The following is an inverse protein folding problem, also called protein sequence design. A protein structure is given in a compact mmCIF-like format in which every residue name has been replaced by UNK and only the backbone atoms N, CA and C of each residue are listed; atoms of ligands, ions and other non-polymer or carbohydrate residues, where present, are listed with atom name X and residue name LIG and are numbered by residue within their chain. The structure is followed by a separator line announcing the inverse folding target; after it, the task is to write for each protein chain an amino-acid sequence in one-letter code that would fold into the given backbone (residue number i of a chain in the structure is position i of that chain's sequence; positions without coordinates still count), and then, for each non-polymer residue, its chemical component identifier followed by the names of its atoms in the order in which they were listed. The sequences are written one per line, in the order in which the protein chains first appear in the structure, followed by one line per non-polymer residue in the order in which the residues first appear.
data_IF_875000904327
#
_entry.id   IF_875000904327
#
_cell.length_a   1.000
_cell.length_b   1.000
_cell.length_c   1.000
_cell.angle_alpha   90.00
_cell.angle_beta   90.00
_cell.angle_gamma   90.00
#
_symmetry.space_group_name_H-M   'P 1'
#
loop_
_entity.id
_entity.type
_entity.pdbx_description
1 polymer ?
#
# COMPACT_ATOMS: atom_id res chain seq x y z
N UNK A 1 38.92 26.23 3.20
CA UNK A 1 38.26 26.11 1.76
C UNK A 1 37.43 24.82 1.40
N UNK A 2 37.91 23.54 2.45
CA UNK A 2 36.79 22.54 2.37
C UNK A 2 35.50 22.02 2.91
N UNK A 3 35.44 22.81 3.80
CA UNK A 3 34.01 22.55 5.00
C UNK A 3 32.68 22.90 4.23
N UNK A 4 32.54 23.52 3.19
CA UNK A 4 31.29 24.00 2.50
C UNK A 4 30.24 23.01 1.44
N UNK A 5 32.14 22.72 0.63
CA UNK A 5 31.43 20.94 -0.15
C UNK A 5 30.98 20.08 0.36
N UNK A 6 31.72 19.56 1.48
CA UNK A 6 30.83 18.42 1.67
C UNK A 6 29.13 18.79 2.39
N UNK A 7 29.24 19.84 2.87
CA UNK A 7 27.87 19.72 3.76
C UNK A 7 26.66 19.90 2.81
N UNK A 8 26.86 20.25 1.24
CA UNK A 8 26.02 20.47 0.26
C UNK A 8 25.73 19.47 -0.55
N UNK A 9 27.03 17.87 -0.14
CA UNK A 9 26.49 17.04 -0.88
C UNK A 9 26.01 16.09 0.00
N UNK A 10 26.40 16.10 1.38
CA UNK A 10 25.00 15.23 2.43
C UNK A 10 24.07 16.03 2.23
N UNK A 11 23.67 17.12 2.04
CA UNK A 11 22.27 18.01 2.02
C UNK A 11 21.49 17.45 0.94
N UNK A 12 22.44 17.97 -0.18
CA UNK A 12 21.34 16.91 -1.16
C UNK A 12 21.08 15.81 -1.62
N UNK A 13 22.50 14.98 -0.95
CA UNK A 13 22.02 13.42 -0.88
C UNK A 13 20.29 13.08 0.18
N UNK A 14 20.34 13.79 1.32
CA UNK A 14 19.62 13.67 2.01
C UNK A 14 18.46 14.18 1.62
N UNK A 15 18.31 14.88 0.82
CA UNK A 15 16.75 16.07 0.19
C UNK A 15 16.64 14.75 -0.89
N UNK A 16 17.51 14.58 -1.55
CA UNK A 16 17.00 13.22 -2.88
C UNK A 16 16.22 11.80 -2.42
N UNK A 17 17.14 11.41 -1.18
CA UNK A 17 16.67 10.59 -0.51
C UNK A 17 15.15 10.51 -0.06
N UNK A 18 14.77 11.83 0.53
CA UNK A 18 13.37 12.37 1.12
C UNK A 18 12.11 12.41 0.24
N UNK A 19 12.47 12.75 -0.90
CA UNK A 19 11.75 12.82 -2.52
C UNK A 19 11.88 11.74 -3.01
N UNK A 20 12.30 10.60 -2.78
CA UNK A 20 11.95 9.31 -3.23
C UNK A 20 11.02 8.65 -2.36
N UNK A 21 11.08 8.97 -0.88
CA UNK A 21 10.48 7.81 -0.45
C UNK A 21 8.94 8.26 -0.04
N UNK A 22 8.14 8.87 -0.76
CA UNK A 22 7.17 9.52 -1.40
C UNK A 22 6.39 8.14 -2.18
N UNK A 23 5.03 7.77 -2.40
CA UNK A 23 4.46 6.36 -3.19
C UNK A 23 3.65 6.95 -3.47
N UNK A 24 3.20 6.09 -5.00
CA UNK A 24 2.10 6.52 -5.46
C UNK A 24 1.26 5.32 -5.60
N UNK A 25 0.00 5.73 -5.38
CA UNK A 25 -1.35 5.41 -5.26
C UNK A 25 -1.78 4.52 -6.41
N UNK A 26 -1.76 3.45 -7.00
CA UNK A 26 -2.94 2.86 -7.81
C UNK A 26 -2.71 3.60 -9.49
N UNK A 27 -2.77 4.87 -9.43
CA UNK A 27 -2.94 4.82 -10.70
C UNK A 27 -2.60 6.31 -10.93
N UNK A 28 -2.51 7.67 -11.80
CA UNK A 28 -2.33 8.67 -12.22
C UNK A 28 -3.34 9.49 -12.30
N UNK A 29 -3.42 10.87 -11.68
CA UNK A 29 -4.67 11.85 -12.07
C UNK A 29 -4.54 11.86 -13.39
N UNK A 30 -3.23 12.17 -14.39
CA UNK A 30 -3.06 12.48 -15.74
C UNK A 30 -3.47 11.06 -16.27
N UNK A 31 -3.97 10.52 -16.16
CA UNK A 31 -4.25 8.85 -16.89
C UNK A 31 -3.11 8.02 -17.64
N UNK A 32 -2.09 8.68 -16.62
CA UNK A 32 -0.59 7.78 -17.79
C UNK A 32 -0.94 6.37 -17.65
N UNK A 33 -0.82 6.60 -16.08
CA UNK A 33 -1.30 4.70 -15.31
C UNK A 33 -2.62 4.90 -15.03
N UNK A 34 -2.59 3.61 -15.56
CA UNK A 34 -3.89 3.32 -15.26
C UNK A 34 -4.16 1.41 -16.11
N UNK A 35 -5.56 1.13 -15.11
CA UNK A 35 -5.51 -0.72 -15.39
C UNK A 35 -6.95 -0.88 -16.48
N UNK A 36 -6.69 -1.94 -16.55
CA UNK A 36 -8.38 -2.59 -17.40
C UNK A 36 -8.89 -3.25 -16.11
N UNK A 37 -9.79 -3.75 -16.24
CA UNK A 37 -10.83 -4.70 -15.65
C UNK A 37 -12.48 -5.23 -16.52
N UNK A 38 -12.39 -6.28 -16.11
CA UNK A 38 -14.00 -6.65 -15.96
C UNK A 38 -14.80 -7.19 -15.43
N UNK A 39 -15.98 -7.03 -15.41
CA UNK A 39 -17.07 -7.36 -14.47
C UNK A 39 -17.52 -8.84 -14.37
N UNK A 40 -18.21 -9.35 -13.95
CA UNK A 40 -18.98 -10.79 -13.45
C UNK A 40 -19.55 -11.16 -14.46
N UNK A 41 -20.68 -10.16 -14.99
CA UNK A 41 -21.72 -10.11 -16.26
C UNK A 41 -21.03 -10.42 -17.46
N UNK A 42 -20.13 -9.44 -17.20
CA UNK A 42 -19.41 -9.26 -19.06
C UNK A 42 -18.61 -10.93 -19.08
N UNK A 43 -18.04 -11.01 -18.31
CA UNK A 43 -17.25 -12.59 -18.41
C UNK A 43 -18.28 -13.54 -18.40
N UNK A 44 -19.10 -13.98 -18.11
CA UNK A 44 -20.11 -14.83 -17.75
C UNK A 44 -20.69 -14.57 -18.83
N UNK A 45 -21.03 -14.24 -19.84
CA UNK A 45 -21.57 -13.63 -21.20
C UNK A 45 -20.85 -14.89 -22.70
N UNK A 46 -19.21 -15.15 -22.02
CA UNK A 46 -18.56 -16.06 -22.88
C UNK A 46 -18.62 -17.63 -22.36
N UNK A 47 -18.19 -18.63 -23.20
CA UNK A 47 -17.83 -19.68 -22.74
C UNK A 47 -16.83 -19.98 -22.14
N UNK A 48 -16.50 -20.99 -21.53
CA UNK A 48 -15.56 -21.08 -20.40
C UNK A 48 -13.79 -20.77 -21.61
N UNK A 49 -13.46 -21.35 -22.32
CA UNK A 49 -12.33 -21.15 -23.27
C UNK A 49 -12.30 -19.73 -23.55
N UNK A 50 -13.72 -18.74 -24.29
CA UNK A 50 -13.29 -17.74 -24.60
C UNK A 50 -13.27 -16.86 -23.07
N UNK A 51 -13.72 -17.17 -21.85
CA UNK A 51 -13.29 -16.21 -20.75
C UNK A 51 -11.76 -16.43 -20.14
N UNK A 52 -11.32 -17.80 -20.56
CA UNK A 52 -9.81 -17.70 -20.24
C UNK A 52 -9.48 -17.18 -21.15
N UNK A 53 -9.43 -16.92 -22.08
CA UNK A 53 -9.03 -16.18 -23.75
C UNK A 53 -8.86 -14.62 -23.06
N UNK A 54 -9.71 -14.00 -22.66
CA UNK A 54 -10.21 -12.89 -22.29
C UNK A 54 -9.51 -12.56 -21.19
N UNK A 55 -9.45 -13.31 -19.86
CA UNK A 55 -8.96 -12.91 -18.40
C UNK A 55 -7.44 -12.76 -19.33
N UNK A 56 -6.63 -13.89 -20.01
CA UNK A 56 -5.51 -13.85 -20.36
C UNK A 56 -5.08 -12.84 -21.31
N UNK A 57 -5.49 -12.33 -21.91
CA UNK A 57 -5.87 -10.42 -22.99
C UNK A 57 -5.21 -9.84 -22.07
N UNK A 58 -6.67 -9.88 -21.29
CA UNK A 58 -6.60 -8.60 -19.88
C UNK A 58 -5.38 -8.52 -19.13
N UNK A 59 -4.73 -9.40 -18.44
CA UNK A 59 -4.01 -10.10 -17.77
C UNK A 59 -2.56 -9.49 -18.00
N UNK A 60 -2.67 -9.81 -19.37
CA UNK A 60 -1.10 -9.08 -20.62
C UNK A 60 -1.33 -7.54 -20.70
N UNK A 61 -2.98 -6.97 -21.07
CA UNK A 61 -2.53 -5.87 -20.82
C UNK A 61 -1.90 -4.67 -19.48
N UNK A 62 -2.66 -5.40 -18.22
CA UNK A 62 -2.72 -4.86 -16.79
C UNK A 62 -1.39 -5.11 -16.41
N UNK A 63 -0.29 -6.16 -16.70
CA UNK A 63 1.28 -6.35 -16.81
C UNK A 63 1.54 -5.33 -18.05
N UNK A 64 1.65 -4.87 -19.03
CA UNK A 64 2.43 -3.75 -19.59
C UNK A 64 2.26 -2.73 -19.34
N UNK A 65 0.69 -2.65 -18.11
CA UNK A 65 0.34 -1.10 -17.68
C UNK A 65 1.17 -0.85 -16.68
N UNK A 66 1.45 -2.18 -15.71
CA UNK A 66 2.04 -2.16 -14.83
C UNK A 66 3.91 -1.75 -14.76
N UNK A 67 4.22 -2.41 -15.81
CA UNK A 67 5.59 -1.67 -16.46
C UNK A 67 5.73 -0.39 -16.74
N UNK A 68 4.73 0.27 -17.31
CA UNK A 68 4.40 1.34 -17.22
C UNK A 68 4.10 2.31 -16.55
N UNK A 69 3.67 1.86 -14.93
CA UNK A 69 3.63 2.08 -14.10
C UNK A 69 4.77 2.36 -13.15
N UNK A 70 6.06 1.36 -13.68
CA UNK A 70 7.35 1.08 -12.94
C UNK A 70 8.39 2.60 -13.94
N UNK A 71 7.88 2.52 -15.24
CA UNK A 71 8.43 3.67 -15.45
C UNK A 71 8.88 5.16 -15.08
N UNK A 72 7.29 4.90 -15.23
CA UNK A 72 6.35 6.35 -14.47
C UNK A 72 7.14 6.52 -13.30
N UNK A 73 7.37 5.41 -12.56
CA UNK A 73 7.66 5.89 -11.11
C UNK A 73 9.22 6.40 -11.24
N UNK A 74 9.68 5.07 -11.69
CA UNK A 74 11.43 5.65 -11.93
C UNK A 74 11.86 7.08 -12.29
N UNK A 75 10.97 7.74 -13.73
CA UNK A 75 11.08 8.61 -14.45
C UNK A 75 10.63 10.05 -13.54
N UNK A 76 10.23 9.51 -12.66
CA UNK A 76 9.71 10.89 -11.28
C UNK A 76 10.18 10.85 -10.01
N UNK A 77 11.52 9.77 -9.92
CA UNK A 77 11.83 9.56 -8.54
C UNK A 77 10.83 9.12 -7.75
N UNK A 78 9.96 8.22 -8.21
CA UNK A 78 9.22 7.13 -7.02
C UNK A 78 9.54 6.19 -6.96
N UNK A 79 10.13 5.83 -5.56
CA UNK A 79 10.59 4.81 -5.13
C UNK A 79 9.51 3.66 -4.11
N UNK A 80 8.15 4.10 -4.36
CA UNK A 80 7.37 3.10 -3.44
C UNK A 80 5.80 3.28 -4.42
N UNK A 81 5.44 2.22 -5.28
CA UNK A 81 4.69 1.91 -5.64
C UNK A 81 3.17 1.10 -4.88
N UNK A 82 2.13 1.46 -5.09
CA UNK A 82 1.21 0.63 -4.32
C UNK A 82 0.71 0.15 -5.78
N UNK A 83 0.06 -1.36 -5.92
CA UNK A 83 -0.42 -1.92 -6.93
C UNK A 83 -2.13 -1.94 -6.99
N UNK A 84 -2.82 -2.10 -7.65
CA UNK A 84 -4.14 -2.07 -7.42
C UNK A 84 -4.47 -3.19 -6.68
N UNK A 85 -5.74 -3.59 -6.36
CA UNK A 85 -5.91 -5.10 -5.99
C UNK A 85 -6.68 -5.68 -7.01
N UNK A 86 -6.74 -5.00 -8.00
CA UNK A 86 -7.82 -5.50 -8.90
C UNK A 86 -6.43 -5.84 -10.59
N UNK A 87 -5.52 -5.79 -10.26
CA UNK A 87 -4.17 -5.86 -11.09
C UNK A 87 -4.77 -6.99 -12.01
N UNK A 88 -4.99 -8.25 -11.55
CA UNK A 88 -5.53 -9.18 -12.03
C UNK A 88 -6.93 -10.57 -11.59
N UNK A 89 -8.16 -9.78 -12.25
CA UNK A 89 -9.32 -9.43 -11.77
C UNK A 89 -9.61 -11.05 -11.72
N UNK A 90 -10.43 -11.55 -11.10
CA UNK A 90 -10.68 -13.04 -11.32
C UNK A 90 -9.45 -14.09 -10.46
N UNK A 91 -8.25 -13.95 -10.38
CA UNK A 91 -7.11 -14.70 -9.90
C UNK A 91 -7.58 -15.64 -8.50
N UNK A 92 -8.37 -14.97 -7.73
CA UNK A 92 -8.99 -16.05 -6.86
C UNK A 92 -9.74 -17.26 -7.08
N UNK A 93 -10.37 -17.02 -8.81
CA UNK A 93 -11.01 -18.23 -8.94
C UNK A 93 -10.38 -19.28 -10.07
N UNK A 94 -10.56 -20.08 -10.61
CA UNK A 94 -10.03 -21.45 -11.01
C UNK A 94 -9.76 -20.73 -12.79
N UNK A 95 -10.74 -20.49 -13.11
CA UNK A 95 -10.22 -19.70 -14.16
C UNK A 95 -9.11 -19.10 -14.41
N UNK A 96 -9.59 -18.09 -13.64
CA UNK A 96 -7.84 -16.89 -13.48
C UNK A 96 -7.03 -17.10 -13.40
N UNK A 97 -6.47 -18.15 -12.36
CA UNK A 97 -5.34 -18.94 -12.32
C UNK A 97 -5.08 -19.57 -13.72
N UNK A 98 -5.77 -20.17 -14.63
CA UNK A 98 -5.62 -20.98 -15.77
C UNK A 98 -5.15 -20.20 -16.60
N UNK A 99 -6.43 -18.80 -16.91
CA UNK A 99 -5.34 -17.57 -17.68
C UNK A 99 -4.15 -17.42 -17.79
N UNK A 100 -3.76 -17.28 -16.35
CA UNK A 100 -2.51 -16.74 -15.90
C UNK A 100 -1.15 -17.65 -15.71
N UNK A 101 -1.67 -18.78 -16.30
CA UNK A 101 -0.30 -20.10 -16.23
C UNK A 101 0.23 -19.67 -17.52
N UNK A 102 0.22 -19.66 -18.40
CA UNK A 102 0.92 -18.79 -19.47
C UNK A 102 1.62 -18.08 -19.70
N UNK A 103 1.16 -16.86 -18.43
CA UNK A 103 2.09 -15.94 -18.37
C UNK A 103 3.06 -15.55 -17.10
N UNK A 104 3.39 -16.86 -16.05
CA UNK A 104 4.16 -16.90 -15.26
C UNK A 104 5.83 -16.12 -15.65
N UNK A 105 6.01 -15.97 -16.72
CA UNK A 105 7.66 -15.74 -16.81
C UNK A 105 7.37 -14.17 -17.48
N UNK A 106 6.28 -14.00 -17.97
CA UNK A 106 6.58 -12.35 -18.06
C UNK A 106 6.11 -11.73 -16.71
N UNK A 107 4.86 -12.26 -16.00
CA UNK A 107 5.16 -11.70 -14.60
C UNK A 107 6.05 -11.35 -13.32
N UNK A 108 6.97 -12.45 -13.92
CA UNK A 108 8.60 -12.89 -13.37
C UNK A 108 9.52 -11.66 -13.56
N UNK A 109 9.47 -11.40 -15.11
CA UNK A 109 10.27 -10.37 -15.70
C UNK A 109 9.83 -8.66 -15.21
N UNK A 110 8.40 -8.43 -15.06
CA UNK A 110 7.89 -7.08 -14.72
C UNK A 110 8.51 -6.88 -13.26
N UNK A 111 8.08 -8.36 -12.35
CA UNK A 111 8.75 -7.97 -10.98
C UNK A 111 10.37 -7.68 -10.51
N UNK A 112 11.32 -8.85 -11.63
CA UNK A 112 12.56 -8.17 -11.55
C UNK A 112 12.85 -6.57 -12.02
N UNK A 113 12.06 -6.27 -12.57
CA UNK A 113 12.04 -4.86 -13.35
C UNK A 113 11.85 -3.65 -11.92
N UNK A 114 10.98 -4.30 -11.41
CA UNK A 114 11.21 -3.13 -10.15
C UNK A 114 11.59 -3.35 -9.44
N UNK A 115 12.65 -4.43 -9.22
CA UNK A 115 13.48 -4.65 -8.51
C UNK A 115 14.98 -3.98 -8.80
N UNK A 116 14.86 -4.26 -9.83
CA UNK A 116 16.10 -3.42 -10.40
C UNK A 116 15.94 -1.94 -10.55
N UNK A 117 14.59 -1.54 -10.50
CA UNK A 117 14.49 -0.11 -10.27
C UNK A 117 14.69 0.67 -9.22
N UNK A 118 15.08 -0.77 -7.66
CA UNK A 118 14.71 -0.36 -6.53
C UNK A 118 13.28 0.45 -6.48
N UNK A 119 12.45 -0.19 -6.95
CA UNK A 119 10.89 0.14 -6.51
C UNK A 119 10.29 -0.58 -5.60
N UNK A 120 9.99 0.12 -4.57
CA UNK A 120 9.20 -1.07 -3.84
C UNK A 120 7.46 -1.39 -4.09
N UNK A 121 7.44 -2.57 -4.22
CA UNK A 121 5.95 -3.01 -4.41
C UNK A 121 5.24 -3.25 -3.09
N UNK A 122 4.11 -2.54 -3.05
CA UNK A 122 3.00 -3.01 -1.88
C UNK A 122 1.72 -3.55 -2.69
N UNK A 123 0.80 -3.84 -2.03
CA UNK A 123 -0.44 -3.89 -2.21
C UNK A 123 -1.16 -4.06 -0.89
N UNK A 124 -3.05 -3.33 -1.09
CA UNK A 124 -4.11 -3.25 -0.22
C UNK A 124 -5.26 -3.62 -0.90
N UNK A 125 -5.44 -4.42 -0.40
CA UNK A 125 -6.64 -5.35 -0.78
C UNK A 125 -8.07 -4.02 -0.39
N UNK A 126 -8.92 -4.51 -1.32
CA UNK A 126 -10.29 -3.84 -1.05
C UNK A 126 -10.56 -4.03 0.62
N UNK A 127 -11.48 -3.17 1.23
CA UNK A 127 -12.23 -3.42 2.78
C UNK A 127 -13.06 -4.22 2.88
N UNK A 128 -13.20 -5.29 1.94
CA UNK A 128 -14.11 -6.80 2.27
C UNK A 128 -13.18 -7.68 3.07
N UNK A 129 -12.02 -7.20 3.06
CA UNK A 129 -10.95 -8.33 3.98
C UNK A 129 -11.06 -8.45 5.37
N UNK A 130 -12.04 -9.31 5.87
CA UNK A 130 -12.45 -9.01 7.40
C UNK A 130 -11.96 -10.56 8.31
N UNK A 131 -10.39 -10.36 8.71
CA UNK A 131 -9.82 -12.03 9.11
C UNK A 131 -10.67 -11.68 10.77
N UNK A 132 -11.42 -11.14 11.38
CA UNK A 132 -11.83 -11.33 12.82
C UNK A 132 -13.63 -11.29 12.61
N UNK A 133 -13.67 -11.35 11.48
CA UNK A 133 -15.62 -11.70 11.51
C UNK A 133 -16.06 -12.71 12.44
N UNK A 134 -17.57 -12.54 12.51
CA UNK A 134 -17.99 -13.70 13.06
C UNK A 134 -18.97 -14.96 12.55
N UNK A 135 -18.41 -14.65 11.14
CA UNK A 135 -18.60 -15.63 9.90
C UNK A 135 -17.56 -16.24 9.62
N UNK A 136 -17.82 -17.62 9.72
CA UNK A 136 -16.57 -18.59 9.42
C UNK A 136 -16.41 -18.04 7.65
N UNK A 137 -17.83 -17.87 6.77
CA UNK A 137 -17.33 -17.46 5.62
C UNK A 137 -16.62 -16.64 4.87
N UNK A 138 -17.42 -15.53 5.91
CA UNK A 138 -16.71 -13.63 5.71
C UNK A 138 -14.66 -14.09 5.92
N UNK A 139 -14.63 -14.86 7.04
CA UNK A 139 -13.18 -15.31 7.34
C UNK A 139 -12.27 -16.01 6.34
N UNK A 140 -12.89 -16.92 5.19
CA UNK A 140 -12.43 -18.01 4.58
C UNK A 140 -12.66 -17.07 3.60
N UNK A 141 -13.41 -16.31 2.80
CA UNK A 141 -13.73 -15.32 2.06
C UNK A 141 -11.77 -14.34 1.95
N UNK A 142 -12.04 -13.98 2.89
CA UNK A 142 -10.46 -13.19 3.36
C UNK A 142 -9.88 -13.54 3.46
N UNK A 143 -9.38 -14.84 3.92
CA UNK A 143 -7.94 -15.57 3.50
C UNK A 143 -7.91 -15.74 1.88
N UNK A 144 -8.77 -16.71 1.31
CA UNK A 144 -8.85 -16.54 -0.19
C UNK A 144 -8.45 -15.17 -1.16
N UNK A 145 -8.87 -14.07 -0.59
CA UNK A 145 -8.10 -12.76 -0.87
C UNK A 145 -6.88 -12.23 -0.71
N UNK A 146 -6.72 -12.83 0.61
CA UNK A 146 -4.86 -12.45 0.93
C UNK A 146 -4.20 -13.80 0.24
N UNK A 147 -4.68 -14.65 0.00
CA UNK A 147 -3.57 -15.84 -1.09
C UNK A 147 -3.77 -15.07 -2.55
N UNK A 148 -4.45 -14.64 -2.79
CA UNK A 148 -4.38 -14.18 -4.25
C UNK A 148 -3.87 -13.02 -4.38
N UNK A 149 -3.46 -11.95 -3.45
CA UNK A 149 -2.61 -11.22 -3.54
C UNK A 149 -0.94 -11.75 -2.81
N UNK A 150 -0.94 -13.02 -2.23
CA UNK A 150 0.38 -13.17 -2.05
C UNK A 150 0.28 -14.16 -3.27
N UNK A 151 0.05 -14.88 -3.72
CA UNK A 151 0.27 -15.62 -5.23
C UNK A 151 1.15 -14.66 -6.16
N UNK A 152 -0.15 -13.49 -6.36
CA UNK A 152 0.43 -12.54 -7.01
C UNK A 152 1.79 -11.71 -6.99
N UNK A 153 2.43 -11.39 -5.59
CA UNK A 153 3.64 -11.02 -4.98
C UNK A 153 5.06 -12.13 -5.21
N UNK A 154 4.19 -13.37 -4.74
CA UNK A 154 5.02 -14.54 -5.32
C UNK A 154 5.66 -14.65 -7.11
N UNK A 155 4.68 -14.70 -7.85
CA UNK A 155 4.64 -14.36 -9.43
C UNK A 155 5.52 -13.50 -9.55
N UNK A 156 5.22 -11.93 -8.79
CA UNK A 156 6.48 -11.36 -9.28
C UNK A 156 7.42 -10.92 -8.53
N UNK A 157 7.63 -12.26 -8.02
CA UNK A 157 8.90 -12.60 -7.02
C UNK A 157 9.41 -11.77 -6.24
N UNK A 158 8.35 -10.97 -5.48
CA UNK A 158 8.62 -9.94 -4.49
C UNK A 158 8.96 -10.63 -3.64
N UNK A 159 10.03 -10.34 -2.15
CA UNK A 159 9.95 -11.05 -1.17
C UNK A 159 8.78 -11.40 -0.12
N UNK A 160 8.68 -12.44 0.55
CA UNK A 160 8.02 -12.88 1.85
C UNK A 160 8.43 -11.72 2.73
N UNK A 161 8.11 -10.46 3.22
CA UNK A 161 8.57 -9.46 4.71
C UNK A 161 7.80 -8.63 4.28
N UNK A 162 7.67 -7.93 5.09
CA UNK A 162 7.04 -6.47 5.35
C UNK A 162 7.65 -5.62 4.17
N UNK A 163 8.83 -5.81 3.40
CA UNK A 163 9.19 -5.00 2.00
C UNK A 163 8.04 -5.17 1.19
N UNK A 164 7.69 -5.88 1.00
CA UNK A 164 6.88 -6.29 -0.08
C UNK A 164 5.08 -6.64 0.44
N UNK A 165 4.63 -5.75 0.88
CA UNK A 165 3.65 -5.73 1.93
C UNK A 165 2.70 -6.03 1.29
N UNK A 166 0.91 -6.86 2.17
CA UNK A 166 -0.25 -6.94 2.17
C UNK A 166 -0.83 -6.10 3.46
N UNK A 167 -1.34 -4.84 2.92
CA UNK A 167 -1.98 -3.91 4.02
C UNK A 167 -3.14 -4.24 4.53
N UNK A 168 -3.79 -4.89 4.96
CA UNK A 168 -5.72 -4.44 5.86
C UNK A 168 -6.02 -3.60 7.02
N UNK A 169 -7.40 -3.34 6.57
CA UNK A 169 -7.61 -2.59 8.25
C UNK A 169 -7.99 -4.03 9.73
N UNK A 170 -8.03 -3.11 10.81
CA UNK A 170 -8.28 -4.16 11.46
C UNK A 170 -9.54 -5.29 11.96
N UNK A 171 -10.50 -4.57 10.36
CA UNK A 171 -11.68 -5.39 10.33
C UNK A 171 -13.12 -5.24 11.37
N UNK A 172 -13.67 -6.13 12.25
CA UNK A 172 -14.60 -6.44 12.79
C UNK A 172 -14.21 -5.31 14.52
N UNK A 173 -14.86 -4.55 14.56
CA UNK A 173 -14.30 -3.64 16.24
C UNK A 173 -14.43 -4.93 17.66
N UNK A 174 -13.76 -4.41 18.62
CA UNK A 174 -13.88 -5.09 19.59
C UNK A 174 -13.50 -6.45 19.38
N UNK A 175 -12.70 -7.32 18.72
CA UNK A 175 -12.23 -8.44 18.06
C UNK A 175 -11.17 -8.84 17.60
N UNK A 176 -10.06 -7.88 18.32
CA UNK A 176 -8.60 -7.91 18.17
C UNK A 176 -7.90 -9.14 18.75
N UNK A 177 -8.70 -10.02 19.68
CA UNK A 177 -8.14 -11.43 19.93
C UNK A 177 -8.40 -12.30 19.24
N UNK A 178 -9.12 -12.50 18.63
CA UNK A 178 -9.83 -13.02 17.66
C UNK A 178 -8.74 -12.81 16.39
N UNK A 179 -8.34 -11.32 15.73
CA UNK A 179 -8.32 -10.98 14.59
C UNK A 179 -6.15 -11.76 15.02
N UNK A 180 -5.60 -11.17 16.12
CA UNK A 180 -4.55 -11.89 16.52
C UNK A 180 -4.36 -13.46 16.41
N UNK A 181 -5.20 -14.45 16.89
CA UNK A 181 -5.48 -15.49 16.51
C UNK A 181 -5.68 -16.08 15.38
N UNK A 182 -6.46 -15.25 14.29
CA UNK A 182 -6.37 -15.38 12.90
C UNK A 182 -5.06 -15.20 12.27
N UNK A 183 -5.01 -14.21 12.36
CA UNK A 183 -2.86 -14.06 12.05
C UNK A 183 -2.34 -15.27 12.21
N UNK A 184 -1.84 -15.68 13.29
CA UNK A 184 -1.44 -16.61 14.10
C UNK A 184 -1.43 -17.98 12.86
N UNK A 185 -2.73 -17.88 12.66
CA UNK A 185 -3.13 -19.31 11.82
C UNK A 185 -2.78 -19.22 10.02
N UNK A 186 -2.66 -17.69 9.41
CA UNK A 186 -2.22 -17.53 8.08
C UNK A 186 -1.34 -18.57 7.72
N UNK A 187 -1.17 -18.63 6.50
CA UNK A 187 -0.33 -19.37 5.82
C UNK A 187 0.66 -18.00 5.59
N UNK A 188 2.06 -18.62 5.68
CA UNK A 188 4.08 -18.01 5.64
C UNK A 188 3.80 -17.34 4.38
N UNK A 189 3.13 -17.45 3.43
CA UNK A 189 3.04 -16.76 1.95
C UNK A 189 2.20 -15.28 2.24
N UNK A 190 1.21 -15.27 3.27
CA UNK A 190 0.31 -13.85 3.63
C UNK A 190 0.62 -13.68 4.88
N UNK A 191 1.07 -13.99 6.20
CA UNK A 191 1.37 -13.26 7.44
C UNK A 191 2.93 -13.27 7.65
N UNK A 192 3.39 -13.29 6.41
CA UNK A 192 5.02 -12.72 6.55
C UNK A 192 4.92 -11.30 5.51
N UNK A 193 3.76 -11.17 5.05
CA UNK A 193 3.71 -9.56 4.15
C UNK A 193 3.00 -9.09 4.57
N UNK A 194 1.94 -9.27 6.16
CA UNK A 194 0.79 -8.74 6.32
C UNK A 194 1.07 -7.42 7.49
N UNK A 195 0.71 -6.72 6.97
CA UNK A 195 0.66 -5.26 8.14
C UNK A 195 -1.06 -5.53 8.45
N UNK A 196 -0.99 -4.23 9.33
CA UNK A 196 -2.41 -3.70 9.78
C UNK A 196 -2.15 -2.20 9.39
N UNK A 197 -3.50 -1.60 8.95
CA UNK A 197 -3.90 -0.07 9.21
C UNK A 197 -4.80 0.32 9.98
N UNK A 198 -4.26 1.57 11.02
CA UNK A 198 -5.45 2.07 11.76
C UNK A 198 -6.70 2.48 11.21
N UNK A 199 -7.70 2.42 11.48
CA UNK A 199 -8.76 3.47 10.70
C UNK A 199 -9.93 3.90 11.82
N UNK A 200 -10.64 5.02 11.06
CA UNK A 200 -11.73 5.92 11.65
C UNK A 200 -12.61 5.79 12.46
N UNK A 201 -12.85 4.55 12.70
CA UNK A 201 -13.98 3.44 12.78
C UNK A 201 -13.93 2.09 14.02
N UNK A 202 -12.91 1.66 13.67
CA UNK A 202 -13.27 0.02 14.17
C UNK A 202 -11.82 0.17 14.94
N UNK A 203 -10.98 0.67 14.70
CA UNK A 203 -9.79 0.51 15.48
C UNK A 203 -8.88 1.32 15.33
N UNK A 204 -8.75 2.64 16.66
CA UNK A 204 -8.02 3.39 16.86
C UNK A 204 -6.18 2.84 16.59
N UNK A 205 -5.23 3.53 16.29
CA UNK A 205 -3.54 4.09 16.31
C UNK A 205 -3.31 3.32 17.43
N UNK A 206 -3.80 3.25 18.86
CA UNK A 206 -3.00 2.21 20.02
C UNK A 206 -3.90 0.95 19.93
N UNK A 207 -4.65 0.55 19.45
CA UNK A 207 -5.61 -0.77 19.63
C UNK A 207 -4.75 -1.49 18.44
N UNK A 208 -4.67 -1.04 17.12
CA UNK A 208 -3.88 -1.47 16.08
C UNK A 208 -2.48 -1.97 16.47
N UNK A 209 -1.81 -1.09 16.98
CA UNK A 209 -0.70 -1.26 17.56
C UNK A 209 -0.10 -2.17 18.68
N UNK A 210 -1.17 -2.83 19.53
CA UNK A 210 -1.30 -3.49 20.81
C UNK A 210 -1.67 -4.98 19.49
N UNK A 211 -2.39 -4.84 18.76
CA UNK A 211 -2.65 -5.90 18.11
C UNK A 211 -1.33 -6.76 17.06
N UNK A 212 -0.46 -5.62 16.41
CA UNK A 212 0.58 -5.99 16.03
C UNK A 212 1.86 -6.39 16.44
N UNK A 213 1.52 -5.64 18.32
CA UNK A 213 2.73 -6.25 19.05
C UNK A 213 2.07 -7.52 19.19
N UNK A 214 1.14 -8.30 19.32
CA UNK A 214 0.86 -9.35 20.18
C UNK A 214 0.70 -10.56 18.94
N UNK A 215 0.50 -10.04 17.44
CA UNK A 215 0.68 -10.59 16.57
C UNK A 215 2.13 -10.86 15.81
N UNK A 216 2.95 -10.42 15.87
CA UNK A 216 4.32 -9.86 15.17
C UNK A 216 4.06 -9.77 13.74
N UNK A 217 3.15 -8.71 13.19
CA UNK A 217 3.13 -7.88 12.01
C UNK A 217 3.15 -6.54 12.45
N UNK A 218 3.49 -5.94 11.48
CA UNK A 218 3.97 -4.48 11.59
C UNK A 218 2.66 -3.69 10.96
N UNK A 219 2.54 -2.45 11.90
CA UNK A 219 1.62 -1.57 11.67
C UNK A 219 2.24 -0.69 10.60
N UNK A 220 1.38 -0.60 9.74
CA UNK A 220 1.17 1.06 8.49
C UNK A 220 0.49 2.14 9.75
N UNK A 221 1.10 3.29 9.66
CA UNK A 221 0.52 4.28 10.79
C UNK A 221 -0.36 5.45 9.41
N UNK A 222 -1.36 5.68 9.38
CA UNK A 222 -2.42 6.06 8.89
C UNK A 222 -2.95 7.57 9.63
N UNK A 223 -1.73 8.72 9.39
CA UNK A 223 -1.87 10.17 10.44
C UNK A 223 -3.99 10.54 10.60
N UNK A 224 -3.98 10.61 9.37
CA UNK A 224 -5.28 11.24 8.82
C UNK A 224 -6.21 10.61 9.69
N UNK A 225 -6.44 9.33 9.25
CA UNK A 225 -7.42 8.10 10.44
C UNK A 225 -7.05 8.35 11.99
N UNK A 226 -5.94 8.26 12.48
CA UNK A 226 -5.84 8.53 13.64
C UNK A 226 -6.51 10.04 14.27
N UNK A 227 -6.12 11.04 13.38
CA UNK A 227 -6.38 12.61 13.90
C UNK A 227 -8.15 12.22 13.79
N UNK A 228 -8.77 11.92 12.74
CA UNK A 228 -10.38 11.80 12.60
C UNK A 228 -11.11 10.37 13.58
N UNK A 229 -10.23 9.54 14.01
CA UNK A 229 -10.70 8.45 15.35
C UNK A 229 -10.42 9.68 16.53
N UNK A 230 -9.55 9.82 16.87
CA UNK A 230 -9.19 10.41 18.23
C UNK A 230 -9.31 12.13 18.56
N UNK A 231 -9.97 12.51 17.16
CA UNK A 231 -10.55 14.10 17.62
C UNK A 231 -9.57 15.06 17.57
N UNK A 232 -8.73 14.79 16.89
CA UNK A 232 -6.91 15.87 16.90
C UNK A 232 -7.53 17.21 16.69
N UNK A 233 -6.59 17.69 17.36
CA UNK A 233 -7.02 19.39 17.03
C UNK A 233 -5.57 19.63 15.50
N UNK A 234 -5.20 19.37 15.03
CA UNK A 234 -4.51 19.59 13.80
C UNK A 234 -3.27 18.30 13.56
N UNK A 235 -2.51 18.49 12.72
CA UNK A 235 -1.43 17.60 12.34
C UNK A 235 -0.09 17.70 12.97
N UNK A 236 -0.30 18.77 14.04
CA UNK A 236 1.18 19.17 14.63
C UNK A 236 0.98 18.59 15.91
N UNK A 237 -0.21 17.86 16.10
CA UNK A 237 -0.87 17.45 17.58
C UNK A 237 0.87 16.15 18.29
N UNK A 238 1.19 16.16 19.37
CA UNK A 238 1.98 15.61 19.85
C UNK A 238 1.75 13.62 19.45
N UNK A 239 0.37 13.54 19.82
CA UNK A 239 0.04 12.34 19.66
C UNK A 239 0.47 11.55 18.33
N UNK A 240 0.30 12.69 17.63
CA UNK A 240 1.15 11.64 16.21
C UNK A 240 2.83 11.15 16.44
N UNK A 241 3.34 12.03 16.32
CA UNK A 241 4.89 11.35 16.99
C UNK A 241 4.68 10.64 18.02
N UNK A 242 3.70 10.55 19.24
CA UNK A 242 4.23 9.29 20.04
C UNK A 242 3.53 7.79 19.28
N UNK A 243 2.32 8.23 18.46
CA UNK A 243 1.42 7.08 17.52
C UNK A 243 2.95 6.50 16.74
N UNK A 244 3.69 7.67 15.82
CA UNK A 244 4.40 7.59 14.95
C UNK A 244 5.89 6.25 15.27
N UNK A 245 6.36 6.97 16.47
CA UNK A 245 7.03 6.17 17.05
C UNK A 245 6.47 4.84 17.77
N UNK A 246 5.70 4.48 18.39
CA UNK A 246 4.55 2.86 18.38
C UNK A 246 4.44 1.97 17.31
N UNK A 247 3.97 2.57 15.81
CA UNK A 247 4.37 2.27 14.97
C UNK A 247 5.27 1.29 14.02
N UNK A 248 6.75 2.04 14.80
CA UNK A 248 7.33 1.97 14.41
C UNK A 248 7.75 0.59 15.31
N UNK A 249 8.12 0.57 16.49
CA UNK A 249 8.55 0.07 17.41
C UNK A 249 8.36 -2.04 16.79
N UNK A 250 6.88 -1.97 15.78
CA UNK A 250 6.00 -3.02 15.49
C UNK A 250 7.24 -3.66 13.91
N UNK A 251 7.60 -2.88 13.39
CA UNK A 251 8.72 -3.36 12.48
C UNK A 251 9.68 -3.96 13.07
N UNK A 252 10.07 -4.86 12.47
CA UNK A 252 11.67 -5.59 12.88
C UNK A 252 12.73 -4.75 12.46
N UNK A 253 12.38 -4.54 11.40
CA UNK A 253 13.43 -3.53 9.89
C UNK A 253 12.80 -1.90 10.37
N UNK A 254 12.91 -1.20 10.87
CA UNK A 254 12.59 0.47 10.93
C UNK A 254 13.04 1.28 10.08
N UNK A 255 13.84 0.31 9.06
CA UNK A 255 14.38 1.27 7.82
C UNK A 255 12.94 1.16 6.96
N UNK A 256 12.17 -0.20 7.00
CA UNK A 256 11.44 -0.52 6.06
C UNK A 256 9.58 0.20 6.78
N UNK A 257 9.68 1.20 7.89
CA UNK A 257 8.48 1.33 8.25
C UNK A 257 8.05 2.34 6.99
N UNK A 258 6.35 1.85 6.54
CA UNK A 258 5.07 2.22 5.88
C UNK A 258 4.69 3.03 6.33
N UNK A 259 3.95 4.44 6.21
CA UNK A 259 3.10 5.42 6.86
C UNK A 259 1.81 5.88 5.55
N UNK A 260 0.64 6.09 6.05
CA UNK A 260 -0.04 7.16 5.21
C UNK A 260 -0.19 8.41 5.10
N UNK A 261 -0.55 8.68 4.28
CA UNK A 261 -0.97 10.39 4.69
C UNK A 261 -2.15 11.24 3.67
N UNK A 262 -2.75 11.29 4.00
CA UNK A 262 -3.99 11.93 3.76
C UNK A 262 -4.67 13.35 4.54
N UNK A 263 -5.52 14.28 3.71
CA UNK A 263 -6.36 15.66 3.71
C UNK A 263 -7.47 15.22 4.21
N UNK A 264 -8.68 15.74 4.71
CA UNK A 264 -10.01 15.75 4.89
C UNK A 264 -10.20 16.58 3.55
N UNK A 265 -11.42 16.30 2.26
CA UNK A 265 -11.32 17.53 1.53
C UNK A 265 -12.22 18.51 1.67
N UNK A 266 -13.31 18.15 2.18
CA UNK A 266 -14.59 19.44 2.77
C UNK A 266 -14.15 20.03 4.27
N UNK A 267 -13.16 19.64 5.08
CA UNK A 267 -12.93 19.94 6.46
C UNK A 267 -12.11 18.89 6.96
N UNK A 268 -11.55 19.81 8.10
CA UNK A 268 -10.65 18.84 8.16
C UNK A 268 -10.61 17.35 9.02
N UNK A 269 -11.34 16.86 9.72
CA UNK A 269 -12.12 15.94 9.95
C UNK A 269 -12.97 15.14 8.90
N UNK A 270 -13.03 15.63 7.67
CA UNK A 270 -13.29 14.53 6.66
C UNK A 270 -12.95 13.58 6.21
N UNK A 271 -13.22 12.06 6.35
CA UNK A 271 -13.06 10.83 5.60
C UNK A 271 -12.43 11.14 4.39
N UNK A 272 -12.86 11.26 3.42
CA UNK A 272 -13.11 11.83 2.06
C UNK A 272 -11.56 12.30 2.06
N UNK A 273 -10.35 11.43 1.25
CA UNK A 273 -9.27 12.30 0.73
C UNK A 273 -9.38 13.36 0.03
N UNK A 274 -8.76 14.39 0.26
CA UNK A 274 -8.58 15.66 -0.45
C UNK A 274 -7.85 15.37 -1.74
N UNK A 275 -7.99 16.38 -2.53
CA UNK A 275 -7.67 16.66 -3.91
C UNK A 275 -5.51 16.51 -3.89
N UNK A 276 -5.44 17.31 -2.71
CA UNK A 276 -3.72 17.36 -2.45
C UNK A 276 -3.37 17.64 -1.18
N UNK A 277 -2.30 17.23 -0.55
CA UNK A 277 -1.44 17.27 0.51
C UNK A 277 -1.35 18.91 1.24
N UNK A 278 -2.18 19.28 1.86
CA UNK A 278 -2.03 20.55 1.95
C UNK A 278 -1.26 20.70 3.68
N UNK A 279 -1.48 19.62 4.36
CA UNK A 279 -0.18 19.57 5.58
C UNK A 279 -0.08 18.31 5.71
N UNK A 280 1.52 18.43 6.11
CA UNK A 280 1.94 16.68 6.20
C UNK A 280 2.53 16.67 7.52
N UNK A 281 2.07 16.43 9.00
CA UNK A 281 3.04 15.93 10.31
C UNK A 281 4.37 15.87 10.11
N UNK A 282 4.94 17.24 11.12
CA UNK A 282 6.42 17.44 11.04
C UNK A 282 6.94 15.92 11.40
N UNK A 283 6.65 15.31 12.28
CA UNK A 283 6.87 13.94 12.69
C UNK A 283 7.90 12.86 11.44
N UNK A 284 6.80 13.13 10.24
CA UNK A 284 6.61 12.50 9.52
C UNK A 284 8.38 12.64 8.15
N UNK A 285 8.79 13.57 8.64
CA UNK A 285 10.01 13.79 8.78
C UNK A 285 11.26 12.70 9.07
N UNK A 286 10.66 11.92 9.91
CA UNK A 286 11.37 10.21 10.33
C UNK A 286 11.09 9.53 9.70
N UNK A 287 10.14 9.44 8.99
CA UNK A 287 9.01 8.10 8.82
C UNK A 287 10.23 7.62 6.82
N UNK A 288 10.60 6.30 7.16
CA UNK A 288 11.16 6.26 5.76
C UNK A 288 10.51 5.92 4.20
N UNK A 289 9.15 5.63 4.58
CA UNK A 289 7.91 5.35 3.56
C UNK A 289 6.99 5.90 3.91
N UNK A 290 6.44 6.87 2.47
CA UNK A 290 4.89 7.50 3.17
C UNK A 290 4.32 7.31 1.71
N UNK A 291 3.05 6.57 1.75
CA UNK A 291 1.95 6.81 0.64
C UNK A 291 1.52 8.14 0.35
N UNK A 292 1.16 8.42 -0.79
CA UNK A 292 0.63 9.47 -0.69
C UNK A 292 -0.81 9.21 -1.32
N UNK A 293 -2.12 9.37 -0.07
CA UNK A 293 -3.50 8.80 -0.57
C UNK A 293 -4.30 10.31 -0.56
N UNK A 294 -3.50 11.01 -1.33
CA UNK A 294 -4.67 12.27 -2.38
C UNK A 294 -5.71 11.57 -3.66
N UNK A 295 -6.44 12.39 -4.13
CA UNK A 295 -6.74 12.19 -5.17
C UNK A 295 -6.24 12.72 -6.58
N UNK A 296 -5.57 13.43 -6.79
CA UNK A 296 -4.50 14.24 -7.60
C UNK A 296 -3.33 13.27 -7.65
N UNK A 297 -3.51 12.40 -6.45
CA UNK A 297 -1.91 11.39 -6.90
C UNK A 297 -0.79 11.74 -7.10
N UNK A 298 -0.06 11.80 -8.18
CA UNK A 298 1.65 12.12 -8.54
C UNK A 298 1.46 14.07 -8.41
N UNK A 299 0.25 14.34 -8.69
CA UNK A 299 0.39 16.21 -8.47
C UNK A 299 0.57 16.13 -6.77
N UNK A 300 -0.06 15.93 -5.99
CA UNK A 300 -0.01 16.05 -4.82
C UNK A 300 1.46 15.50 -4.52
N UNK A 301 2.22 14.56 -4.97
CA UNK A 301 3.64 14.04 -4.92
C UNK A 301 4.37 15.32 -4.90
N UNK A 302 4.10 15.70 -6.29
CA UNK A 302 5.11 17.19 -6.89
C UNK A 302 4.65 17.96 -6.32
N UNK A 303 3.65 18.46 -5.42
CA UNK A 303 3.28 19.61 -4.84
C UNK A 303 4.14 19.13 -3.21
N UNK A 304 4.44 18.24 -2.55
CA UNK A 304 5.36 18.00 -1.68
C UNK A 304 6.29 18.06 -1.66
N UNK A 305 7.34 17.56 -3.00
CA UNK A 305 8.30 17.69 -2.93
C UNK A 305 8.88 19.23 -3.48
N UNK A 306 7.90 19.90 -4.32
CA UNK A 306 8.29 21.44 -4.60
C UNK A 306 7.82 22.45 -2.83
N UNK A 307 7.17 22.15 -1.73
CA UNK A 307 7.42 22.52 -1.11
C UNK A 307 8.52 22.30 0.02
N UNK A 308 8.96 20.94 0.00
CA UNK A 308 10.53 20.61 0.88
C UNK A 308 11.50 21.48 -0.14
N UNK A 309 11.98 21.37 -1.43
CA UNK A 309 13.07 22.23 -1.79
C UNK A 309 12.85 23.46 -1.50
N UNK A 310 11.49 24.54 -0.97
CA UNK A 310 11.48 25.87 -1.07
C UNK A 310 12.14 26.16 0.82
N UNK A 311 12.19 25.16 1.62
CA UNK A 311 12.91 25.49 2.67
C UNK A 311 14.56 24.67 2.82
N UNK A 312 14.87 24.34 1.62
CA UNK A 312 16.53 23.74 2.04
C UNK A 312 17.15 24.99 1.53
#
# INVERSE_FOLDING_TARGET
MNGYFRRTAIHNDFLRTMASRLGLVCITHSQQVRFRTVTRTRLLQHDEDAQKTLLAELYRDNLQRLDTALTYCADNDIALYRMPSSLFPFYDAAIGREAMAGLVDEVAAVGARASAMNIRLVMHPDQFVVLNSASDNVVANSVTILQMHADIMDLLQQPRSPWALIEIHGGKSGRGKELVEAIARLPDAIRLRLALENDEYAYGADEIAEICMASGVPMVFDAHHHIVHEGLPDYEDPGIAVMLARARATWADPTQQLVHISNGRSAFSDRSHADLIEVMPSAFDAAPWIEVEAKHKEEAIRKLRMASNAYA
#
